data_IF_159812502824
#
_entry.id   IF_159812502824
#
_cell.length_a   1.000
_cell.length_b   1.000
_cell.length_c   1.000
_cell.angle_alpha   90.00
_cell.angle_beta   90.00
_cell.angle_gamma   90.00
#
_symmetry.space_group_name_H-M   'P 1'
#
loop_
_entity.id
_entity.type
_entity.pdbx_description
1 polymer ?
#
# COMPACT_ATOMS: atom_id res chain seq x y z
N UNK A 1 -17.02 -15.28 -1.37
CA UNK A 1 -16.46 -13.23 -1.46
C UNK A 1 -15.64 -13.69 -0.58
N UNK A 2 -14.08 -12.94 -0.98
CA UNK A 2 -12.64 -12.98 -0.54
C UNK A 2 -12.47 -12.26 0.53
N UNK A 3 -11.95 -12.40 1.51
CA UNK A 3 -12.34 -11.50 2.85
C UNK A 3 -10.62 -10.68 3.21
N UNK A 4 -10.61 -9.35 3.20
CA UNK A 4 -9.47 -8.45 3.11
C UNK A 4 -8.68 -8.83 4.65
N UNK A 5 -7.74 -9.35 4.83
CA UNK A 5 -7.31 -8.59 6.52
C UNK A 5 -7.28 -7.79 7.33
N UNK A 6 -7.38 -6.45 6.67
CA UNK A 6 -8.31 -5.49 7.24
C UNK A 6 -9.98 -5.57 7.79
N UNK A 7 -10.62 -6.35 6.78
CA UNK A 7 -11.64 -6.03 7.04
C UNK A 7 -12.23 -6.37 8.58
N UNK A 8 -11.37 -6.91 9.28
CA UNK A 8 -11.98 -7.16 10.70
C UNK A 8 -12.13 -6.25 11.28
N UNK A 9 -10.80 -5.45 11.08
CA UNK A 9 -10.51 -3.86 12.27
C UNK A 9 -11.39 -2.91 11.54
N UNK A 10 -11.87 -2.98 9.99
CA UNK A 10 -13.11 -1.80 9.44
C UNK A 10 -14.68 -2.42 10.12
N UNK A 11 -14.77 -3.55 10.23
CA UNK A 11 -16.12 -4.02 10.93
C UNK A 11 -16.33 -3.31 12.43
N UNK A 12 -15.11 -3.85 13.51
CA UNK A 12 -15.28 -3.09 14.48
C UNK A 12 -15.50 -1.71 14.76
N UNK A 13 -14.88 -1.27 13.54
CA UNK A 13 -14.71 0.48 13.96
C UNK A 13 -16.00 1.34 13.07
N UNK A 14 -16.82 0.22 12.52
CA UNK A 14 -18.19 0.49 12.38
C UNK A 14 -19.22 1.11 13.22
N UNK A 15 -19.17 0.70 14.70
CA UNK A 15 -19.49 0.83 15.82
C UNK A 15 -19.42 1.87 16.57
N UNK A 16 -18.22 2.59 16.12
CA UNK A 16 -16.99 4.00 16.63
C UNK A 16 -17.55 4.98 15.97
N UNK A 17 -17.75 6.14 16.39
CA UNK A 17 -18.78 7.48 16.10
C UNK A 17 -17.60 8.05 14.92
N UNK A 18 -16.32 8.40 14.82
CA UNK A 18 -15.62 8.67 13.91
C UNK A 18 -15.76 8.16 12.44
N UNK A 19 -15.38 8.86 10.96
CA UNK A 19 -15.82 8.60 9.85
C UNK A 19 -14.69 7.03 9.69
N UNK A 20 -15.18 6.65 9.27
CA UNK A 20 -14.11 5.64 8.57
C UNK A 20 -13.39 5.93 7.61
N UNK A 21 -12.39 5.66 6.98
CA UNK A 21 -11.62 6.12 6.14
C UNK A 21 -10.73 5.29 5.53
N UNK A 22 -11.12 4.47 4.05
CA UNK A 22 -10.59 3.35 3.46
C UNK A 22 -9.83 4.25 2.73
N UNK A 23 -8.28 4.59 2.50
CA UNK A 23 -7.31 5.08 1.70
C UNK A 23 -6.34 3.66 0.76
N UNK A 24 -5.99 4.37 -0.15
CA UNK A 24 -4.84 2.98 -0.98
C UNK A 24 -5.02 3.54 -2.43
N UNK A 25 -4.09 2.88 -3.18
CA UNK A 25 -3.72 2.93 -4.42
C UNK A 25 -5.24 2.72 -5.26
N UNK A 26 -5.32 3.54 -6.26
CA UNK A 26 -6.34 2.31 -7.10
C UNK A 26 -6.31 0.83 -7.72
N UNK A 27 -7.45 0.49 -7.73
CA UNK A 27 -7.81 -1.15 -7.97
C UNK A 27 -7.26 -1.93 -7.06
N UNK A 28 -6.74 -1.34 -5.66
CA UNK A 28 -6.69 -2.07 -4.55
C UNK A 28 -8.24 -2.90 -3.75
N UNK A 29 -9.35 -2.93 -4.69
CA UNK A 29 -10.49 -3.06 -4.00
C UNK A 29 -11.44 -2.29 -2.94
N UNK A 30 -11.23 -1.39 -2.77
CA UNK A 30 -11.41 -0.16 -1.75
C UNK A 30 -13.26 -0.11 -2.12
N UNK A 31 -13.42 0.30 -2.91
CA UNK A 31 -15.09 0.31 -3.25
C UNK A 31 -15.79 -0.81 -3.07
N UNK A 32 -15.07 -2.25 -3.07
CA UNK A 32 -15.67 -3.70 -2.99
C UNK A 32 -15.33 -3.80 -1.38
N UNK A 33 -14.71 -3.06 -1.06
CA UNK A 33 -14.46 -3.05 0.64
C UNK A 33 -15.76 -2.50 1.58
N UNK A 34 -16.07 -1.26 1.25
CA UNK A 34 -16.69 -0.19 1.28
C UNK A 34 -18.33 -0.89 1.02
N UNK A 35 -18.88 -1.15 0.15
CA UNK A 35 -19.97 -2.05 -0.02
C UNK A 35 -20.16 -3.14 0.52
N UNK A 36 -19.36 -3.99 1.09
CA UNK A 36 -19.11 -5.00 1.92
C UNK A 36 -19.25 -4.76 3.66
N UNK A 37 -18.91 -3.79 3.90
CA UNK A 37 -18.94 -2.97 5.21
C UNK A 37 -20.57 -2.47 5.18
N UNK A 38 -20.80 -1.82 3.85
CA UNK A 38 -22.23 -1.03 4.32
C UNK A 38 -23.34 -2.27 4.25
N UNK A 39 -22.84 -3.15 3.52
CA UNK A 39 -24.31 -4.39 3.62
C UNK A 39 -24.24 -4.89 4.67
N UNK A 40 -23.35 -5.06 5.72
CA UNK A 40 -23.18 -5.59 7.43
C UNK A 40 -23.63 -4.57 8.21
N UNK A 41 -24.02 -3.11 8.05
CA UNK A 41 -24.70 -2.22 8.63
C UNK A 41 -26.03 -2.61 8.78
N UNK A 42 -26.62 -2.15 9.76
CA UNK A 42 -28.35 -2.63 10.24
C UNK A 42 -29.04 -1.80 10.30
N UNK A 43 -30.46 -2.38 9.41
CA UNK A 43 -31.40 -1.20 9.17
C UNK A 43 -31.52 -0.71 7.53
N UNK A 44 -31.83 0.09 7.00
CA UNK A 44 -32.70 0.27 6.25
C UNK A 44 -31.95 2.14 5.52
N UNK A 45 -31.98 2.68 6.66
CA UNK A 45 -31.26 4.13 6.68
C UNK A 45 -29.93 4.02 6.78
N UNK A 46 -29.33 3.71 5.81
CA UNK A 46 -28.12 3.97 5.12
C UNK A 46 -27.93 3.69 3.32
N UNK A 47 -26.99 4.15 3.13
CA UNK A 47 -27.01 5.04 1.19
C UNK A 47 -25.33 4.69 1.04
N UNK A 48 -25.37 3.54 -0.61
CA UNK A 48 -23.98 4.12 -1.21
C UNK A 48 -24.02 5.14 -2.55
N UNK A 49 -23.33 6.08 -2.31
CA UNK A 49 -23.17 6.84 -3.05
C UNK A 49 -21.61 6.88 -3.60
N UNK A 50 -21.64 6.82 -5.39
CA UNK A 50 -20.06 6.66 -5.92
C UNK A 50 -19.81 8.00 -6.79
N UNK A 51 -19.47 9.11 -6.06
CA UNK A 51 -18.93 10.32 -6.66
C UNK A 51 -18.27 10.36 -8.14
N UNK A 52 -17.95 9.33 -8.38
CA UNK A 52 -17.59 9.05 -10.36
C UNK A 52 -18.99 9.57 -10.71
N UNK A 53 -20.21 9.30 -10.22
CA UNK A 53 -21.27 9.52 -10.99
C UNK A 53 -21.62 11.05 -11.05
N UNK A 54 -21.70 12.04 -11.90
CA UNK A 54 -22.66 13.06 -11.24
C UNK A 54 -23.62 13.53 -10.80
N UNK A 55 -24.42 12.76 -11.28
CA UNK A 55 -25.90 12.75 -10.05
C UNK A 55 -25.79 12.30 -8.85
N UNK A 56 -24.66 11.37 -8.60
CA UNK A 56 -24.52 11.48 -6.70
C UNK A 56 -23.44 13.24 -6.46
N UNK A 57 -22.62 13.17 -7.32
CA UNK A 57 -22.27 15.24 -6.65
C UNK A 57 -23.43 15.52 -6.97
N UNK A 58 -24.38 16.02 -7.84
CA UNK A 58 -25.51 16.73 -7.10
C UNK A 58 -26.12 17.04 -5.97
N UNK A 59 -26.09 15.77 -5.53
CA UNK A 59 -26.81 15.63 -4.52
C UNK A 59 -26.11 16.93 -3.12
N UNK A 60 -24.89 16.96 -3.40
CA UNK A 60 -24.01 17.76 -2.48
C UNK A 60 -23.77 19.03 -2.87
N UNK A 61 -24.31 19.24 -4.01
CA UNK A 61 -23.98 20.81 -4.75
C UNK A 61 -25.46 21.60 -4.60
N UNK A 62 -26.20 21.60 -3.82
CA UNK A 62 -27.21 22.14 -4.05
C UNK A 62 -27.00 23.59 -2.85
N UNK A 63 -27.76 24.47 -3.01
CA UNK A 63 -27.55 25.64 -2.53
C UNK A 63 -27.30 25.84 -0.89
N UNK A 64 -28.01 24.85 -0.05
CA UNK A 64 -28.16 24.51 1.33
C UNK A 64 -27.75 23.15 1.19
N UNK A 65 -27.21 22.72 2.81
CA UNK A 65 -27.39 21.83 3.42
C UNK A 65 -28.75 21.33 3.47
N UNK A 66 -29.73 21.95 3.87
CA UNK A 66 -31.14 21.46 4.05
C UNK A 66 -31.72 21.08 2.64
N UNK A 67 -31.09 21.93 2.33
CA UNK A 67 -32.18 21.23 0.28
C UNK A 67 -31.49 19.77 0.34
N UNK A 68 -29.46 19.75 0.49
CA UNK A 68 -29.20 18.03 0.25
C UNK A 68 -29.92 16.99 1.16
N UNK A 69 -30.40 17.33 2.74
CA UNK A 69 -31.06 16.79 3.07
C UNK A 69 -32.44 16.54 2.63
N UNK A 70 -33.15 17.23 2.33
CA UNK A 70 -34.41 17.19 1.73
C UNK A 70 -34.24 16.10 -0.04
N UNK A 71 -33.12 16.28 -0.52
CA UNK A 71 -32.98 15.35 -1.73
C UNK A 71 -32.52 14.01 -1.26
N UNK A 72 -31.79 14.10 -0.10
CA UNK A 72 -31.08 12.87 0.41
C UNK A 72 -32.87 11.83 1.09
N UNK A 73 -33.74 12.81 1.51
CA UNK A 73 -34.86 12.41 2.23
C UNK A 73 -35.92 11.62 0.74
N UNK A 74 -35.67 12.16 -0.18
CA UNK A 74 -36.61 11.65 -1.36
C UNK A 74 -36.00 10.13 -2.10
N UNK A 75 -34.43 9.70 -1.65
CA UNK A 75 -34.15 8.43 -1.94
C UNK A 75 -34.23 7.61 -0.45
N UNK A 76 -35.13 8.11 0.60
CA UNK A 76 -35.25 7.31 1.74
C UNK A 76 -34.63 7.36 2.59
N UNK A 77 -33.92 8.26 3.06
CA UNK A 77 -32.29 8.30 4.08
C UNK A 77 -32.69 9.62 5.03
N UNK A 78 -33.02 9.31 5.83
CA UNK A 78 -32.95 10.77 6.62
C UNK A 78 -31.94 10.65 7.96
N UNK A 79 -31.15 12.18 7.62
CA UNK A 79 -29.89 12.25 8.23
C UNK A 79 -30.03 12.81 9.78
N UNK A 80 -31.58 12.96 10.25
CA UNK A 80 -31.38 13.24 11.11
C UNK A 80 -31.69 12.50 12.25
N UNK A 81 -31.73 11.27 11.82
CA UNK A 81 -31.98 9.61 12.52
C UNK A 81 -30.52 8.75 12.01
N UNK A 82 -30.53 8.08 12.78
CA UNK A 82 -29.04 7.38 13.13
C UNK A 82 -28.77 6.43 11.47
N UNK A 83 -28.32 6.99 11.06
CA UNK A 83 -27.82 6.85 9.12
C UNK A 83 -26.35 6.29 9.25
N UNK A 84 -26.16 5.75 7.88
CA UNK A 84 -24.52 5.43 7.44
C UNK A 84 -25.16 5.87 5.95
N UNK A 85 -23.62 6.87 5.65
CA UNK A 85 -23.31 7.30 4.31
C UNK A 85 -22.35 6.40 3.85
N UNK A 86 -22.36 5.88 2.95
CA UNK A 86 -20.92 5.69 2.48
C UNK A 86 -20.38 6.23 0.84
N UNK A 87 -19.83 7.07 0.57
CA UNK A 87 -18.87 7.62 -0.19
C UNK A 87 -17.73 7.36 -0.81
N UNK A 88 -18.10 7.05 -2.20
CA UNK A 88 -16.64 6.21 -2.97
C UNK A 88 -15.98 7.54 -3.34
N UNK A 89 -15.43 7.31 -3.77
CA UNK A 89 -14.06 8.17 -4.73
C UNK A 89 -14.09 9.89 -4.03
N UNK A 90 -14.18 9.93 -3.23
CA UNK A 90 -14.55 11.84 -2.38
C UNK A 90 -13.24 12.38 -2.76
N UNK A 91 -12.20 12.38 -3.62
CA UNK A 91 -11.36 13.31 -3.92
C UNK A 91 -11.61 14.01 -5.23
N UNK A 92 -13.12 13.43 -5.52
CA UNK A 92 -14.03 13.85 -7.03
C UNK A 92 -14.95 15.46 -6.17
N UNK A 93 -15.14 14.96 -4.96
CA UNK A 93 -15.68 16.39 -4.89
C UNK A 93 -15.15 17.37 -3.66
N UNK A 94 -13.99 18.08 -3.61
CA UNK A 94 -13.61 18.37 -2.52
C UNK A 94 -14.18 19.22 -1.41
N UNK A 95 -15.08 19.72 -1.89
CA UNK A 95 -16.32 20.88 -0.42
C UNK A 95 -16.76 19.75 0.39
N UNK A 96 -16.91 18.11 -0.41
CA UNK A 96 -17.88 17.50 0.36
C UNK A 96 -17.07 17.49 2.16
N UNK A 97 -16.22 17.89 2.55
CA UNK A 97 -15.54 17.64 3.54
C UNK A 97 -16.39 18.22 5.02
N UNK A 98 -16.73 19.60 4.49
CA UNK A 98 -17.14 20.72 5.11
C UNK A 98 -18.57 19.81 5.21
N UNK A 99 -19.28 19.58 4.66
CA UNK A 99 -20.83 18.64 4.74
C UNK A 99 -21.07 17.55 5.53
N UNK A 100 -19.76 16.45 5.60
CA UNK A 100 -19.52 15.57 6.73
C UNK A 100 -18.90 16.31 7.60
N UNK A 101 -18.21 17.28 8.20
CA UNK A 101 -17.80 17.98 9.33
C UNK A 101 -18.67 18.04 9.83
N UNK A 102 -19.80 18.84 9.26
CA UNK A 102 -21.79 19.48 9.61
C UNK A 102 -22.28 18.32 10.23
N UNK A 103 -22.64 17.49 9.37
CA UNK A 103 -23.63 16.24 9.58
C UNK A 103 -22.91 15.60 11.03
N UNK A 104 -22.02 15.22 10.89
CA UNK A 104 -20.89 14.56 11.80
C UNK A 104 -21.37 14.81 13.53
N UNK A 105 -21.24 16.66 13.29
CA UNK A 105 -21.05 17.02 14.81
C UNK A 105 -22.70 17.99 14.79
N UNK A 106 -23.63 17.86 14.12
CA UNK A 106 -25.18 17.72 14.08
C UNK A 106 -25.99 16.81 14.34
N UNK A 107 -25.50 15.98 13.49
CA UNK A 107 -26.38 14.44 13.46
C UNK A 107 -25.59 13.27 14.04
N UNK A 108 -26.34 11.84 14.27
CA UNK A 108 -25.48 10.75 14.27
C UNK A 108 -25.25 10.07 12.98
N UNK A 109 -24.90 10.70 11.79
CA UNK A 109 -24.02 10.34 10.89
C UNK A 109 -23.04 9.46 10.82
N UNK A 110 -23.02 8.03 10.44
CA UNK A 110 -21.66 7.37 10.67
C UNK A 110 -21.18 7.47 8.95
N UNK A 111 -20.27 7.83 8.80
CA UNK A 111 -19.36 8.22 7.50
C UNK A 111 -18.59 7.29 7.29
N UNK A 112 -18.78 6.42 5.77
CA UNK A 112 -17.71 5.44 5.49
C UNK A 112 -17.25 5.49 4.22
N UNK A 113 -16.04 6.32 4.19
CA UNK A 113 -15.42 7.14 2.97
C UNK A 113 -14.18 6.19 2.28
N UNK A 114 -14.29 6.43 0.56
CA UNK A 114 -13.07 5.78 0.09
C UNK A 114 -12.30 7.05 -0.42
N UNK A 115 -10.94 6.96 -1.21
CA UNK A 115 -9.99 8.12 -1.69
C UNK A 115 -8.85 7.13 -2.31
N UNK A 116 -8.92 7.06 -3.57
CA UNK A 116 -7.42 6.59 -4.27
C UNK A 116 -6.33 7.43 -3.99
N UNK A 117 -6.35 8.44 -3.02
CA UNK A 117 -5.10 9.73 -2.75
C UNK A 117 -5.36 10.08 -1.62
N UNK A 118 -3.99 9.57 -0.91
CA UNK A 118 -3.62 9.96 0.50
C UNK A 118 -3.27 11.32 0.85
N UNK A 119 -2.83 12.05 0.00
CA UNK A 119 -2.52 13.28 -0.37
C UNK A 119 -3.78 13.91 0.22
N UNK A 120 -4.79 13.87 -0.41
CA UNK A 120 -6.00 14.49 -0.26
C UNK A 120 -6.61 14.38 1.19
N UNK A 121 -6.85 13.31 1.05
CA UNK A 121 -7.32 12.20 2.44
C UNK A 121 -6.60 13.24 3.79
N UNK A 122 -5.42 13.19 3.88
CA UNK A 122 -4.45 13.49 5.00
C UNK A 122 -4.23 15.20 4.97
N UNK A 123 -4.62 16.04 3.47
CA UNK A 123 -4.16 17.11 3.95
C UNK A 123 -5.89 18.45 4.09
N UNK A 124 -6.82 17.77 3.09
CA UNK A 124 -7.95 18.54 3.45
C UNK A 124 -8.88 18.04 4.57
N UNK A 125 -9.08 16.17 4.55
CA UNK A 125 -9.24 15.81 5.97
C UNK A 125 -8.72 15.83 6.84
N UNK A 126 -7.31 16.36 7.19
CA UNK A 126 -6.62 16.41 8.29
C UNK A 126 -6.84 17.54 8.93
N UNK A 127 -7.33 18.33 8.20
CA UNK A 127 -7.81 19.84 8.91
C UNK A 127 -9.31 20.05 9.51
N UNK A 128 -9.71 19.84 8.66
CA UNK A 128 -11.27 19.78 8.79
C UNK A 128 -12.10 18.95 9.78
N UNK A 129 -11.25 17.71 9.82
CA UNK A 129 -11.97 16.54 10.24
C UNK A 129 -11.23 15.35 11.97
N UNK A 130 -10.35 16.87 12.05
CA UNK A 130 -9.10 16.08 13.31
C UNK A 130 -9.91 15.88 14.18
N UNK A 131 -9.38 14.05 14.96
CA UNK A 131 -10.36 13.97 16.04
C UNK A 131 -11.48 13.04 15.78
N UNK A 132 -11.83 13.37 14.03
CA UNK A 132 -13.53 13.04 13.67
C UNK A 132 -13.58 11.65 12.87
N UNK A 133 -12.07 11.19 12.65
CA UNK A 133 -11.63 9.98 11.60
C UNK A 133 -10.69 9.18 11.95
N UNK A 134 -10.82 7.72 11.64
CA UNK A 134 -9.79 7.08 11.64
C UNK A 134 -9.50 6.51 10.27
N UNK A 135 -8.26 6.44 9.71
CA UNK A 135 -7.45 6.17 8.53
C UNK A 135 -7.70 4.72 8.36
N UNK A 136 -7.38 3.93 7.84
CA UNK A 136 -7.44 2.90 6.96
C UNK A 136 -6.58 2.27 5.80
N UNK A 137 -5.68 1.97 5.86
CA UNK A 137 -4.80 2.07 4.47
C UNK A 137 -5.02 0.37 3.58
N UNK A 138 -5.62 0.12 2.62
CA UNK A 138 -5.52 -0.67 1.98
C UNK A 138 -4.73 -0.98 0.81
N UNK A 139 -3.68 -1.72 1.00
CA UNK A 139 -2.59 -2.50 0.17
C UNK A 139 -3.28 -3.29 -0.96
N UNK A 140 -2.60 -3.82 -1.80
CA UNK A 140 -2.33 -4.66 -2.96
C UNK A 140 -2.57 -5.90 -1.80
N UNK A 141 -2.92 -7.09 -2.21
CA UNK A 141 -3.31 -8.33 -1.37
C UNK A 141 -1.83 -8.86 -1.02
N UNK A 142 -1.91 -9.20 0.37
CA UNK A 142 -0.80 -10.02 1.38
C UNK A 142 -0.66 -11.72 0.54
N UNK A 143 0.71 -12.04 0.63
CA UNK A 143 0.64 -13.52 0.00
C UNK A 143 -0.50 -14.37 0.65
N UNK A 144 -0.68 -14.32 2.26
CA UNK A 144 -1.83 -14.87 2.61
C UNK A 144 -3.02 -14.59 2.02
N UNK A 145 -3.55 -13.03 1.61
CA UNK A 145 -4.75 -12.78 1.06
C UNK A 145 -4.43 -13.71 -0.48
N UNK A 146 -3.64 -13.23 -1.25
CA UNK A 146 -3.19 -13.87 -2.92
C UNK A 146 -3.52 -15.63 -2.79
N UNK A 147 -2.95 -15.95 -1.75
CA UNK A 147 -3.76 -17.66 -1.49
C UNK A 147 -5.10 -17.85 -1.36
N UNK A 148 -5.52 -17.05 -0.73
CA UNK A 148 -7.25 -16.98 -0.41
C UNK A 148 -7.85 -16.82 -1.69
N UNK A 149 -7.38 -15.47 -2.37
CA UNK A 149 -8.04 -15.12 -3.87
C UNK A 149 -7.89 -16.08 -4.81
N UNK A 150 -6.77 -17.17 -4.47
CA UNK A 150 -6.60 -18.48 -5.57
C UNK A 150 -7.30 -19.84 -5.31
N UNK A 151 -8.00 -19.19 -4.47
CA UNK A 151 -8.81 -20.66 -3.73
C UNK A 151 -8.50 -21.24 -2.55
N UNK A 152 -6.85 -21.32 -2.21
CA UNK A 152 -5.91 -22.10 -1.07
C UNK A 152 -6.41 -21.62 -0.23
N UNK A 153 -6.75 -22.98 1.08
CA UNK A 153 -6.46 -22.80 2.31
C UNK A 153 -5.20 -21.87 2.83
N UNK A 154 -5.35 -21.17 3.76
CA UNK A 154 -4.31 -20.67 4.07
C UNK A 154 -4.34 -21.14 5.99
N UNK A 155 -5.58 -21.72 6.69
CA UNK A 155 -5.36 -22.01 8.00
C UNK A 155 -4.30 -22.11 8.69
N UNK A 156 -3.61 -23.72 8.13
CA UNK A 156 -2.43 -24.30 8.87
C UNK A 156 -1.17 -23.17 8.13
N UNK A 157 -1.45 -22.88 6.41
CA UNK A 157 -0.28 -21.69 6.31
C UNK A 157 0.72 -21.04 7.61
N UNK A 158 -0.85 -19.96 8.20
CA UNK A 158 -0.50 -19.03 9.42
C UNK A 158 0.61 -19.67 10.14
N UNK A 159 0.62 -20.45 10.80
CA UNK A 159 1.14 -21.37 12.06
C UNK A 159 2.66 -21.62 11.91
N UNK A 160 3.30 -21.39 10.13
CA UNK A 160 4.35 -20.97 9.85
C UNK A 160 5.28 -20.22 10.10
N UNK A 161 4.69 -18.83 9.94
CA UNK A 161 5.14 -17.59 9.90
C UNK A 161 6.26 -17.46 10.52
N UNK A 162 7.36 -16.79 10.11
CA UNK A 162 8.72 -16.93 10.46
C UNK A 162 9.72 -17.74 11.18
N UNK A 163 9.41 -19.11 10.59
CA UNK A 163 10.07 -20.34 11.12
C UNK A 163 10.97 -20.46 10.03
N UNK A 164 12.10 -21.26 10.28
CA UNK A 164 13.10 -21.54 9.35
C UNK A 164 12.13 -22.32 8.25
N UNK A 165 13.18 -22.45 6.95
CA UNK A 165 13.09 -23.42 6.24
C UNK A 165 12.46 -24.60 6.30
N UNK A 166 11.47 -24.89 5.50
CA UNK A 166 10.49 -26.57 5.63
C UNK A 166 10.58 -26.87 3.97
N UNK A 167 10.92 -27.48 3.72
CA UNK A 167 10.94 -28.07 2.23
C UNK A 167 9.53 -28.90 2.23
N UNK A 168 8.95 -29.61 2.42
CA UNK A 168 7.57 -29.80 2.24
C UNK A 168 6.33 -28.44 1.41
N UNK A 169 6.99 -27.39 2.95
CA UNK A 169 5.99 -26.28 2.78
C UNK A 169 6.38 -24.97 1.65
N UNK A 170 7.54 -25.30 1.30
CA UNK A 170 8.35 -24.25 0.40
C UNK A 170 7.62 -25.46 -1.60
N UNK A 171 7.96 -26.64 -1.56
CA UNK A 171 7.23 -27.19 -2.67
C UNK A 171 5.83 -26.85 -2.88
N UNK A 172 5.26 -26.75 -1.82
CA UNK A 172 3.70 -26.36 -2.07
C UNK A 172 3.72 -24.99 -2.31
N UNK A 173 4.29 -24.05 -2.24
CA UNK A 173 3.79 -22.63 -1.85
C UNK A 173 4.44 -22.04 -2.72
N UNK A 174 5.69 -22.39 -3.68
CA UNK A 174 6.90 -21.83 -4.47
C UNK A 174 6.01 -21.00 -5.81
N UNK A 175 5.32 -22.22 -6.34
CA UNK A 175 4.72 -22.06 -7.52
C UNK A 175 3.87 -20.55 -7.00
N UNK A 176 2.95 -20.41 -6.49
CA UNK A 176 2.22 -19.50 -6.36
C UNK A 176 2.62 -18.35 -5.67
N UNK A 177 4.07 -18.61 -4.57
CA UNK A 177 5.15 -17.20 -4.47
C UNK A 177 5.70 -16.46 -5.54
N UNK A 178 6.11 -17.16 -6.66
CA UNK A 178 6.68 -16.70 -7.73
C UNK A 178 5.64 -16.21 -8.93
N UNK A 179 4.70 -16.52 -9.23
CA UNK A 179 3.26 -15.51 -9.34
C UNK A 179 3.12 -14.38 -8.69
N UNK A 180 2.52 -14.34 -6.95
CA UNK A 180 2.81 -12.98 -6.81
C UNK A 180 4.26 -12.48 -6.93
N UNK A 181 5.38 -12.95 -6.58
CA UNK A 181 6.61 -11.66 -6.86
C UNK A 181 6.31 -11.03 -8.38
N UNK A 182 5.92 -12.13 -9.32
CA UNK A 182 5.91 -11.89 -10.87
C UNK A 182 4.89 -11.02 -10.98
N UNK A 183 3.35 -10.86 -10.27
CA UNK A 183 2.48 -10.38 -10.78
C UNK A 183 1.80 -9.41 -9.73
N UNK A 184 2.65 -9.64 -8.52
CA UNK A 184 2.25 -8.51 -7.63
C UNK A 184 0.71 -8.80 -7.00
N UNK A 185 0.25 -8.55 -6.83
CA UNK A 185 -0.93 -8.41 -5.47
C UNK A 185 -2.22 -7.49 -5.93
N UNK A 186 -2.02 -7.04 -7.06
CA UNK A 186 -3.86 -6.42 -7.35
C UNK A 186 -4.54 -7.28 -7.22
N UNK A 187 -6.18 -7.25 -6.57
CA UNK A 187 -6.97 -8.48 -6.91
C UNK A 187 -7.58 -8.92 -7.97
N UNK A 188 -7.90 -8.19 -9.12
CA UNK A 188 -7.93 -8.18 -10.57
C UNK A 188 -6.91 -8.79 -11.31
N UNK A 189 -5.57 -8.89 -10.90
CA UNK A 189 -4.69 -9.19 -11.46
C UNK A 189 -4.53 -10.76 -10.74
N UNK A 190 -4.72 -11.03 -9.87
CA UNK A 190 -4.60 -11.98 -9.22
C UNK A 190 -5.53 -13.25 -10.10
N UNK A 191 -6.82 -12.96 -9.95
CA UNK A 191 -8.41 -13.43 -10.38
C UNK A 191 -8.08 -13.95 -11.77
N UNK A 192 -7.15 -13.13 -12.71
CA UNK A 192 -6.62 -13.52 -14.35
C UNK A 192 -5.82 -15.04 -14.40
N UNK A 193 -6.03 -15.83 -15.03
CA UNK A 193 -5.42 -17.28 -14.97
C UNK A 193 -4.29 -16.73 -16.39
N UNK A 194 -4.41 -16.19 -17.40
CA UNK A 194 -3.23 -15.73 -18.56
C UNK A 194 -2.38 -14.80 -18.26
N UNK A 195 -0.65 -15.26 -18.35
CA UNK A 195 0.03 -14.23 -17.85
C UNK A 195 0.15 -12.77 -18.78
N UNK A 196 -0.14 -13.17 -20.08
CA UNK A 196 -0.43 -11.88 -21.11
C UNK A 196 -2.15 -11.13 -20.70
N UNK A 197 -2.84 -11.74 -20.01
CA UNK A 197 -3.79 -10.37 -19.81
C UNK A 197 -3.38 -10.03 -18.42
N UNK A 198 -2.59 -10.86 -17.41
CA UNK A 198 -2.04 -9.96 -16.48
C UNK A 198 -0.97 -9.00 -16.89
N UNK A 199 -0.03 -8.91 -17.46
CA UNK A 199 0.55 -8.15 -17.86
C UNK A 199 -0.33 -6.52 -18.60
N UNK A 200 -1.52 -7.11 -19.52
CA UNK A 200 -2.28 -6.30 -19.74
C UNK A 200 -3.10 -5.44 -18.41
N UNK A 201 -3.55 -6.19 -17.72
CA UNK A 201 -4.31 -5.39 -16.68
C UNK A 201 -3.11 -4.61 -16.07
N UNK A 202 -1.87 -5.14 -15.60
CA UNK A 202 -1.28 -4.19 -15.04
C UNK A 202 -0.64 -2.57 -15.52
N UNK A 203 -0.90 -2.66 -16.70
CA UNK A 203 -0.85 -1.94 -18.20
C UNK A 203 -1.53 -0.75 -17.96
N UNK A 204 -2.84 -1.63 -17.72
CA UNK A 204 -4.44 -0.40 -17.20
C UNK A 204 -4.05 -0.36 -16.01
N UNK A 205 -3.30 -0.56 -14.91
CA UNK A 205 -3.76 -0.12 -13.57
C UNK A 205 -2.69 1.02 -13.49
N UNK A 206 -1.47 0.99 -14.84
CA UNK A 206 -0.34 1.84 -14.62
C UNK A 206 -1.01 3.10 -15.33
N UNK A 207 -1.78 3.10 -16.31
CA UNK A 207 -2.42 4.46 -16.92
C UNK A 207 -3.17 4.77 -16.58
N UNK A 208 -4.46 3.84 -15.90
CA UNK A 208 -5.44 4.48 -15.36
C UNK A 208 -4.45 5.62 -13.37
N UNK A 209 -3.41 4.97 -13.34
CA UNK A 209 -2.48 5.74 -12.22
C UNK A 209 -2.24 6.97 -12.50
N UNK A 210 -1.81 6.98 -14.37
CA UNK A 210 -0.98 8.45 -14.14
C UNK A 210 -1.89 9.46 -14.58
N UNK A 211 -2.92 8.70 -15.52
CA UNK A 211 -4.07 9.49 -16.24
C UNK A 211 -4.72 10.17 -15.04
N UNK A 212 -5.90 9.43 -13.65
CA UNK A 212 -6.66 9.44 -12.78
C UNK A 212 -5.88 10.31 -11.63
N UNK A 213 -4.68 9.65 -11.11
CA UNK A 213 -4.31 10.36 -9.65
C UNK A 213 -3.33 11.20 -9.65
N UNK A 214 -2.04 10.85 -10.79
CA UNK A 214 -1.29 12.01 -11.21
C UNK A 214 -1.82 13.35 -11.70
N UNK A 215 -2.67 13.29 -12.97
CA UNK A 215 -3.01 14.43 -13.86
C UNK A 215 -3.40 15.15 -12.45
N UNK A 216 -4.84 14.40 -12.28
CA UNK A 216 -5.68 15.31 -11.44
C UNK A 216 -4.99 15.84 -9.92
N UNK A 217 -3.77 15.62 -9.24
CA UNK A 217 -3.60 15.92 -8.33
C UNK A 217 -2.12 17.08 -8.83
N UNK A 218 -1.90 17.04 -10.19
CA UNK A 218 -0.52 17.65 -10.25
C UNK A 218 -1.03 18.38 -11.40
N UNK A 219 -0.64 19.85 -11.53
CA UNK A 219 -0.44 20.97 -13.40
C UNK A 219 0.53 20.37 -14.06
N UNK A 220 0.82 18.62 -14.48
CA UNK A 220 1.57 18.55 -14.97
C UNK A 220 1.00 17.92 -15.85
N UNK A 221 1.27 18.37 -17.29
CA UNK A 221 0.61 17.62 -18.65
C UNK A 221 1.66 16.79 -19.51
N UNK A 222 3.33 16.51 -19.25
CA UNK A 222 4.23 15.95 -19.38
C UNK A 222 3.96 14.15 -19.02
N UNK A 223 3.32 13.23 -19.69
CA UNK A 223 2.87 11.82 -19.35
C UNK A 223 4.59 11.21 -19.90
N UNK A 224 5.30 11.95 -20.61
CA UNK A 224 7.19 11.70 -21.39
C UNK A 224 7.86 11.30 -20.03
N UNK A 225 8.12 12.70 -19.20
CA UNK A 225 8.66 12.79 -18.72
C UNK A 225 7.91 12.02 -16.91
N UNK A 226 7.16 11.66 -16.86
CA UNK A 226 6.79 10.37 -15.67
C UNK A 226 6.86 9.30 -15.85
N UNK A 227 6.66 8.42 -17.14
CA UNK A 227 6.58 7.27 -17.80
C UNK A 227 8.16 7.44 -17.40
N UNK A 228 9.35 8.22 -18.24
CA UNK A 228 10.78 8.55 -17.90
C UNK A 228 11.17 8.24 -16.38
N UNK A 229 10.39 8.97 -15.53
CA UNK A 229 10.68 8.86 -14.05
C UNK A 229 10.19 7.88 -13.49
N UNK A 230 9.50 7.15 -13.75
CA UNK A 230 8.84 5.65 -13.61
C UNK A 230 10.22 5.03 -13.44
N UNK A 231 10.36 4.65 -15.03
CA UNK A 231 11.32 3.56 -15.80
C UNK A 231 12.45 3.96 -14.85
N UNK A 232 13.16 5.30 -14.77
CA UNK A 232 14.19 5.26 -13.79
C UNK A 232 14.52 4.87 -12.32
N UNK A 233 13.33 5.08 -11.72
CA UNK A 233 12.88 4.62 -10.61
C UNK A 233 12.97 2.81 -10.62
N UNK A 234 12.33 2.81 -11.49
CA UNK A 234 12.05 0.95 -11.25
C UNK A 234 13.69 0.28 -11.99
N UNK A 235 14.78 1.33 -12.30
CA UNK A 235 16.35 0.36 -12.49
C UNK A 235 16.90 0.71 -11.28
N UNK A 236 16.39 1.62 -10.51
CA UNK A 236 16.75 1.69 -9.18
C UNK A 236 16.55 1.44 -7.78
N UNK A 237 15.40 0.75 -7.95
CA UNK A 237 14.57 0.45 -6.87
C UNK A 237 15.70 -0.68 -5.59
N UNK A 238 15.38 -0.34 -4.68
CA UNK A 238 16.26 -0.63 -3.45
C UNK A 238 17.49 0.12 -3.91
N UNK A 239 18.11 1.11 -4.27
CA UNK A 239 19.33 2.19 -4.48
C UNK A 239 19.02 3.09 -3.42
N UNK A 240 20.25 4.06 -3.14
CA UNK A 240 19.80 5.17 -2.29
C UNK A 240 19.29 6.10 -3.71
N UNK A 241 18.71 6.92 -3.07
CA UNK A 241 17.95 7.98 -4.13
C UNK A 241 18.41 9.78 -3.73
N UNK A 242 19.49 9.80 -4.85
CA UNK A 242 20.00 11.22 -4.55
C UNK A 242 18.72 11.96 -5.83
N UNK A 243 18.20 13.22 -5.65
CA UNK A 243 17.61 13.47 -6.42
C UNK A 243 17.77 14.64 -7.78
N UNK A 244 18.86 15.50 -6.86
CA UNK A 244 19.93 15.46 -8.20
C UNK A 244 20.22 14.88 -9.40
N UNK A 245 21.14 13.41 -8.73
CA UNK A 245 20.79 12.27 -9.72
C UNK A 245 20.13 12.40 -10.92
N UNK A 246 18.86 11.91 -9.99
CA UNK A 246 17.52 11.54 -10.95
C UNK A 246 17.41 13.12 -11.87
N UNK A 247 17.56 14.01 -11.13
CA UNK A 247 17.38 15.03 -12.56
C UNK A 247 18.43 15.15 -13.45
N UNK A 248 19.19 15.54 -12.94
CA UNK A 248 20.49 15.06 -14.19
C UNK A 248 20.10 13.74 -15.13
N UNK A 249 19.98 12.35 -14.85
CA UNK A 249 19.56 11.64 -15.69
C UNK A 249 18.27 11.72 -16.71
N UNK A 250 17.51 12.02 -16.13
CA UNK A 250 15.45 12.35 -16.39
C UNK A 250 15.86 13.85 -17.42
N UNK A 251 16.57 14.63 -17.00
CA UNK A 251 16.49 16.02 -17.90
C UNK A 251 15.53 16.60 -17.37
N UNK A 252 14.90 16.05 -15.98
CA UNK A 252 13.71 16.95 -15.09
C UNK A 252 13.91 17.56 -14.01
N UNK A 253 14.32 19.46 -14.01
CA UNK A 253 14.22 20.24 -12.88
C UNK A 253 14.36 19.08 -11.35
N UNK A 254 15.14 19.17 -10.70
CA UNK A 254 15.27 18.88 -9.16
C UNK A 254 13.86 19.15 -8.16
N UNK A 255 13.20 20.17 -8.54
CA UNK A 255 12.26 20.50 -7.45
C UNK A 255 11.09 19.54 -7.94
N UNK A 256 10.81 19.50 -9.63
CA UNK A 256 9.93 18.43 -10.18
C UNK A 256 10.21 17.26 -10.20
N UNK A 257 11.26 16.56 -9.66
CA UNK A 257 11.69 15.10 -9.25
C UNK A 257 11.24 15.08 -7.78
N UNK A 258 11.06 16.08 -6.95
CA UNK A 258 11.21 16.11 -5.37
C UNK A 258 9.57 16.23 -5.06
N UNK A 259 8.74 16.72 -5.72
CA UNK A 259 7.04 16.57 -6.57
C UNK A 259 6.55 15.61 -6.48
N UNK A 260 7.71 15.25 -7.64
CA UNK A 260 6.88 13.53 -8.06
C UNK A 260 7.08 12.43 -6.92
N UNK A 261 8.63 12.24 -6.40
CA UNK A 261 8.49 11.70 -5.23
C UNK A 261 7.58 11.52 -4.74
N UNK A 262 7.58 12.67 -3.69
CA UNK A 262 6.56 13.22 -2.71
C UNK A 262 4.90 12.24 -3.52
N UNK A 263 4.56 13.20 -4.57
CA UNK A 263 3.00 12.56 -4.86
C UNK A 263 2.90 10.86 -5.16
N UNK A 264 4.34 10.18 -5.74
CA UNK A 264 4.21 8.62 -5.62
C UNK A 264 4.35 8.02 -4.49
N UNK A 265 4.72 8.92 -3.25
CA UNK A 265 4.56 8.59 -1.78
C UNK A 265 3.29 8.54 -1.15
N UNK A 266 2.59 9.60 -1.49
CA UNK A 266 1.40 10.16 -1.12
C UNK A 266 0.19 9.04 -1.76
N UNK A 267 0.43 9.21 -2.62
CA UNK A 267 -0.33 8.39 -3.24
C UNK A 267 -0.19 6.34 -3.53
N UNK A 268 0.47 6.21 -2.88
CA UNK A 268 0.32 4.63 -2.13
C UNK A 268 1.33 4.17 -4.05
N UNK A 269 1.95 4.80 -4.77
CA UNK A 269 2.45 4.11 -5.32
C UNK A 269 4.30 3.54 -5.75
N UNK A 270 4.82 4.75 -4.41
CA UNK A 270 5.99 4.18 -4.16
C UNK A 270 6.09 4.06 -2.42
N UNK A 271 7.04 3.56 -1.61
CA UNK A 271 7.36 3.79 -0.60
C UNK A 271 8.64 4.02 -0.30
N UNK A 272 8.76 4.85 0.51
CA UNK A 272 9.76 5.25 1.14
C UNK A 272 10.35 4.70 2.20
N UNK A 273 11.86 4.08 2.20
CA UNK A 273 12.16 3.64 3.33
C UNK A 273 13.43 4.56 3.50
N UNK A 274 13.17 5.27 4.88
CA UNK A 274 14.32 5.77 5.21
C UNK A 274 15.49 5.34 6.18
N UNK A 275 16.88 6.04 6.45
CA UNK A 275 17.85 5.09 7.05
C UNK A 275 17.46 5.02 8.71
N UNK A 276 17.68 3.85 9.11
CA UNK A 276 18.11 3.92 10.55
C UNK A 276 19.15 4.36 10.98
N UNK A 277 19.14 5.36 12.16
CA UNK A 277 19.99 6.09 12.65
C UNK A 277 19.35 6.57 14.58
N UNK A 278 20.30 6.51 14.98
CA UNK A 278 20.53 6.83 16.43
C UNK A 278 20.14 8.55 16.75
N UNK A 279 20.55 9.04 15.56
CA UNK A 279 20.91 10.42 15.43
C UNK A 279 19.69 11.21 14.18
N UNK A 280 18.87 11.91 14.82
CA UNK A 280 17.66 12.61 13.97
C UNK A 280 18.06 13.21 12.59
N UNK A 281 19.29 13.91 12.93
CA UNK A 281 20.00 14.93 11.88
C UNK A 281 20.92 13.72 10.71
N UNK A 282 21.36 12.92 10.94
CA UNK A 282 21.84 11.49 10.02
C UNK A 282 20.70 11.13 9.59
N UNK A 283 19.88 10.88 10.17
CA UNK A 283 18.42 9.66 9.59
C UNK A 283 17.83 11.00 8.56
N UNK A 284 18.01 12.61 8.52
CA UNK A 284 17.38 13.14 8.20
C UNK A 284 17.92 13.45 6.78
N UNK A 285 19.35 13.55 6.68
CA UNK A 285 20.26 14.01 5.97
C UNK A 285 20.79 12.93 4.66
N UNK A 286 20.24 11.68 5.08
CA UNK A 286 20.65 10.41 4.23
C UNK A 286 19.68 10.23 3.34
N UNK A 287 20.32 9.72 2.47
CA UNK A 287 19.32 9.63 0.72
C UNK A 287 18.43 8.17 1.21
N UNK A 288 17.18 8.62 1.16
CA UNK A 288 16.38 7.80 0.84
C UNK A 288 16.20 6.34 -0.38
N UNK A 289 16.10 5.34 0.47
CA UNK A 289 15.77 4.31 -0.66
C UNK A 289 14.17 3.81 -1.48
N UNK A 290 13.59 3.86 -2.46
CA UNK A 290 12.31 3.87 -2.84
C UNK A 290 12.12 2.14 -3.73
N UNK A 291 10.87 2.19 -2.91
CA UNK A 291 10.30 0.68 -3.59
C UNK A 291 9.04 0.67 -3.79
N UNK A 292 8.56 0.20 -4.98
CA UNK A 292 7.34 -0.21 -5.43
C UNK A 292 6.17 -0.79 -4.16
N UNK A 293 5.52 -0.41 -4.41
CA UNK A 293 4.27 -0.51 -3.44
C UNK A 293 3.90 -1.93 -4.00
N UNK A 294 3.63 -2.60 -4.91
CA UNK A 294 3.43 -3.78 -5.73
C UNK A 294 4.15 -4.32 -6.62
N UNK A 295 4.93 -5.31 -6.84
CA UNK A 295 6.24 -6.17 -7.43
C UNK A 295 5.81 -6.45 -8.91
N UNK A 296 4.03 -6.33 -9.55
CA UNK A 296 3.88 -6.75 -10.35
C UNK A 296 3.98 -5.12 -11.28
N UNK A 297 4.04 -3.97 -10.89
CA UNK A 297 3.74 -2.79 -11.35
C UNK A 297 5.35 -2.90 -11.47
N UNK A 298 6.21 -2.86 -10.75
CA UNK A 298 8.14 -2.78 -10.87
C UNK A 298 8.32 -3.80 -12.13
N UNK A 299 7.85 -4.71 -11.97
CA UNK A 299 8.27 -6.23 -13.31
C UNK A 299 7.76 -5.85 -14.52
N UNK A 300 6.23 -4.71 -14.60
CA UNK A 300 6.34 -4.42 -16.27
C UNK A 300 6.71 -3.46 -16.48
N UNK A 301 7.85 -2.21 -15.94
CA UNK A 301 8.84 -1.30 -16.04
C UNK A 301 9.71 -2.11 -17.33
N UNK A 302 10.34 -2.79 -16.34
CA UNK A 302 11.43 -3.62 -17.50
C UNK A 302 12.11 -5.09 -16.79
N UNK A 303 12.56 -6.16 -17.35
CA UNK A 303 12.44 -7.58 -16.91
C UNK A 303 13.69 -7.21 -15.78
N UNK A 304 13.49 -6.94 -14.88
CA UNK A 304 14.42 -7.06 -13.46
C UNK A 304 15.13 -8.37 -13.28
N UNK A 305 16.14 -7.99 -12.27
CA UNK A 305 16.72 -9.04 -12.06
C UNK A 305 15.71 -9.35 -10.68
N UNK A 306 15.71 -11.18 -10.72
CA UNK A 306 14.75 -11.43 -9.70
C UNK A 306 15.18 -11.17 -8.07
N UNK A 307 16.63 -10.80 -7.55
CA UNK A 307 16.94 -10.44 -6.34
C UNK A 307 16.38 -8.73 -6.17
N UNK A 308 16.31 -8.24 -7.15
CA UNK A 308 15.50 -6.85 -7.26
C UNK A 308 13.97 -6.52 -6.70
N UNK A 309 13.58 -7.98 -7.59
CA UNK A 309 11.71 -7.70 -7.61
C UNK A 309 11.53 -8.75 -6.13
N UNK A 310 12.41 -9.93 -5.73
CA UNK A 310 12.18 -10.39 -4.45
C UNK A 310 12.20 -9.12 -3.04
N UNK A 311 13.92 -8.45 -3.12
CA UNK A 311 13.74 -7.66 -2.07
C UNK A 311 12.67 -6.69 -2.13
N UNK A 312 12.08 -5.89 -3.13
CA UNK A 312 11.16 -5.51 -3.07
C UNK A 312 9.63 -5.80 -2.71
N UNK A 313 9.26 -7.03 -2.90
CA UNK A 313 8.31 -8.05 -2.61
C UNK A 313 8.31 -8.46 -1.42
N UNK A 314 9.97 -8.64 -0.57
CA UNK A 314 10.14 -8.59 1.26
C UNK A 314 9.83 -7.56 1.60
N UNK A 315 10.42 -6.35 1.70
CA UNK A 315 10.13 -4.92 1.96
C UNK A 315 8.68 -4.76 1.69
N UNK A 316 8.01 -4.84 1.37
CA UNK A 316 6.19 -4.81 0.92
C UNK A 316 5.53 -5.47 2.56
N UNK A 317 6.04 -6.33 2.25
CA UNK A 317 5.40 -7.57 2.99
C UNK A 317 5.89 -7.56 4.57
N UNK A 318 7.33 -6.96 5.00
CA UNK A 318 7.12 -5.95 5.98
C UNK A 318 6.65 -4.75 6.50
N UNK A 319 6.45 -4.17 5.44
CA UNK A 319 5.78 -2.87 6.15
C UNK A 319 4.05 -3.17 5.98
N UNK A 320 3.53 -4.44 5.55
CA UNK A 320 2.27 -4.33 6.18
C UNK A 320 2.41 -4.96 7.37
N UNK A 321 3.57 -5.35 7.86
CA UNK A 321 3.43 -6.44 9.56
C UNK A 321 3.65 -4.90 10.35
N UNK A 322 4.37 -3.81 10.15
CA UNK A 322 4.33 -2.65 10.61
C UNK A 322 4.95 -1.71 10.09
N UNK A 323 4.80 -0.63 10.07
CA UNK A 323 5.00 0.51 9.30
C UNK A 323 6.36 1.19 9.67
N UNK A 324 7.29 0.73 11.10
CA UNK A 324 8.71 1.28 11.57
C UNK A 324 9.50 0.11 11.05
N UNK A 325 9.99 0.03 9.57
CA UNK A 325 11.02 0.21 8.88
C UNK A 325 12.08 1.00 8.32
N UNK A 326 13.24 0.56 8.58
CA UNK A 326 13.88 1.41 8.12
C UNK A 326 15.21 0.78 7.43
N UNK A 327 15.92 1.12 6.64
CA UNK A 327 17.27 0.41 6.28
C UNK A 327 18.50 0.78 6.86
N UNK A 328 19.68 0.31 7.20
CA UNK A 328 21.06 0.85 7.46
C UNK A 328 22.59 0.04 6.68
N UNK A 329 23.02 1.66 6.35
CA UNK A 329 24.37 1.37 5.45
C UNK A 329 25.27 2.05 6.57
N UNK A 330 26.56 1.66 6.62
CA UNK A 330 27.63 2.58 6.82
C UNK A 330 28.07 3.12 5.43
N UNK A 331 29.29 4.43 5.68
CA UNK A 331 29.89 4.78 5.14
C UNK A 331 30.92 3.59 4.11
N UNK A 332 31.57 2.92 5.04
CA UNK A 332 32.29 1.67 4.83
C UNK A 332 31.79 0.64 3.66
N UNK A 333 30.35 0.59 3.28
CA UNK A 333 29.45 -0.09 2.23
C UNK A 333 28.58 -1.12 3.27
N UNK A 334 29.21 -1.26 4.52
CA UNK A 334 28.36 -2.58 5.21
C UNK A 334 27.11 -2.06 5.14
N UNK A 335 25.69 -3.15 4.80
CA UNK A 335 24.60 -3.07 4.80
C UNK A 335 23.68 -4.11 5.53
N UNK A 336 22.26 -2.99 6.20
CA UNK A 336 21.47 -4.48 6.51
C UNK A 336 20.23 -3.74 6.11
N UNK A 337 19.81 -4.78 4.63
CA UNK A 337 18.44 -4.43 4.18
C UNK A 337 17.43 -4.10 4.74
N UNK A 338 16.93 -4.18 5.83
CA UNK A 338 15.97 -3.74 6.70
C UNK A 338 16.36 -4.08 8.26
N UNK A 339 15.86 -2.82 9.16
CA UNK A 339 15.38 -2.45 10.31
C UNK A 339 14.41 -2.85 10.71
N UNK A 340 13.78 -3.61 11.39
CA UNK A 340 12.36 -4.21 11.61
C UNK A 340 11.98 -4.13 13.01
N UNK A 341 11.16 -2.96 13.65
CA UNK A 341 10.74 -2.43 14.78
C UNK A 341 11.54 -2.13 15.82
N UNK A 342 13.51 -1.65 15.43
CA UNK A 342 14.26 -1.35 15.99
C UNK A 342 14.79 -1.96 16.61
N UNK A 343 14.44 -3.64 16.42
CA UNK A 343 15.15 -4.26 16.96
C UNK A 343 15.64 -5.58 16.18
N UNK A 344 15.26 -5.40 15.41
CA UNK A 344 15.19 -6.49 14.53
C UNK A 344 16.35 -6.56 13.14
N UNK A 345 17.18 -6.92 12.19
CA UNK A 345 18.18 -7.01 11.61
C UNK A 345 17.44 -8.22 10.27
N UNK A 346 17.47 -8.07 9.41
CA UNK A 346 16.96 -8.49 7.72
C UNK A 346 17.62 -8.19 6.54
N UNK A 347 18.03 -9.29 6.87
CA UNK A 347 18.97 -9.61 5.31
C UNK A 347 18.13 -10.48 3.94
N UNK A 348 18.31 -9.89 3.19
CA UNK A 348 17.35 -10.46 1.89
C UNK A 348 18.09 -11.20 0.65
N UNK A 349 18.19 -12.17 0.43
CA UNK A 349 18.98 -13.10 -0.63
C UNK A 349 18.53 -14.01 -1.57
N UNK A 350 18.32 -14.16 -2.54
CA UNK A 350 17.67 -15.11 -3.80
C UNK A 350 17.85 -16.50 -2.95
N UNK A 351 19.65 -16.71 -2.97
CA UNK A 351 20.02 -18.08 -2.40
C UNK A 351 20.76 -17.96 -1.24
N UNK A 352 20.09 -17.78 0.06
CA UNK A 352 20.99 -17.70 1.42
C UNK A 352 21.69 -18.33 1.62
N UNK A 353 23.05 -18.09 2.11
CA UNK A 353 24.17 -18.77 2.88
C UNK A 353 24.57 -18.89 4.37
N UNK A 354 25.26 -19.80 4.59
CA UNK A 354 25.87 -19.58 6.39
C UNK A 354 26.72 -18.51 5.92
N UNK A 355 27.70 -18.01 5.43
CA UNK A 355 28.25 -17.00 5.16
C UNK A 355 27.17 -15.45 5.47
N UNK A 356 26.06 -15.19 4.60
CA UNK A 356 25.14 -14.30 5.28
C UNK A 356 24.61 -14.30 6.19
N UNK A 357 24.18 -15.40 6.74
CA UNK A 357 24.20 -15.62 8.49
C UNK A 357 24.83 -15.25 9.19
N UNK A 358 26.13 -15.22 8.98
CA UNK A 358 27.01 -15.08 10.08
C UNK A 358 27.64 -13.51 10.04
N UNK A 359 27.22 -13.07 8.89
CA UNK A 359 27.59 -11.52 8.20
C UNK A 359 26.70 -10.89 8.84
N UNK A 360 25.20 -11.59 9.08
CA UNK A 360 23.83 -10.87 9.40
C UNK A 360 24.34 -10.74 11.02
N UNK A 361 24.68 -11.88 11.51
CA UNK A 361 25.05 -11.53 12.69
C UNK A 361 25.84 -10.80 13.58
N UNK A 362 26.96 -10.57 12.74
CA UNK A 362 28.19 -9.60 13.10
C UNK A 362 27.50 -8.12 13.23
N UNK A 363 26.95 -8.21 11.80
CA UNK A 363 26.26 -6.78 12.05
C UNK A 363 25.26 -6.34 13.00
N UNK A 364 24.55 -7.34 13.31
CA UNK A 364 23.14 -7.23 14.41
C UNK A 364 24.02 -6.65 15.53
N UNK A 365 24.47 -7.89 15.69
CA UNK A 365 25.51 -7.67 17.34
C UNK A 365 26.32 -6.00 17.38
N UNK A 366 26.97 -5.73 16.28
CA UNK A 366 27.19 -4.26 16.60
C UNK A 366 26.41 -2.99 16.62
N UNK A 367 25.25 -3.12 16.12
CA UNK A 367 24.14 -1.91 16.70
C UNK A 367 23.16 -2.64 17.77
N UNK A 368 23.73 -3.70 18.42
CA UNK A 368 22.81 -3.97 19.45
C UNK A 368 20.75 -4.83 19.20
N UNK A 369 21.12 -5.33 17.92
CA UNK A 369 19.55 -5.60 17.48
C UNK A 369 19.82 -6.76 18.05
N UNK A 370 18.41 -7.00 18.85
CA UNK A 370 17.99 -8.53 19.36
C UNK A 370 17.53 -9.83 18.68
N UNK A 371 17.35 -9.57 17.17
CA UNK A 371 16.68 -10.44 16.70
C UNK A 371 17.24 -10.28 15.05
N UNK A 372 17.35 -11.17 14.41
CA UNK A 372 18.08 -11.29 12.90
C UNK A 372 17.36 -12.65 12.68
N UNK A 373 17.04 -12.00 11.13
CA UNK A 373 16.42 -12.88 9.87
C UNK A 373 16.58 -12.74 8.61
N UNK A 374 17.33 -14.18 8.69
CA UNK A 374 18.18 -14.17 6.62
C UNK A 374 16.55 -14.48 6.11
N UNK A 375 16.51 -14.01 4.81
CA UNK A 375 15.09 -14.63 4.07
C UNK A 375 15.66 -14.67 2.96
N UNK A 376 15.06 -15.82 2.18
CA UNK A 376 15.65 -16.60 0.96
C UNK A 376 14.41 -16.62 0.32
N UNK A 377 14.97 -16.83 -1.21
CA UNK A 377 13.34 -17.11 -2.24
C UNK A 377 13.67 -18.29 -2.42
N UNK A 378 15.01 -18.96 -2.60
CA UNK A 378 15.21 -20.61 -2.91
C UNK A 378 16.06 -20.99 -1.74
N UNK A 379 16.23 -22.34 -1.46
CA UNK A 379 17.44 -23.40 -0.81
C UNK A 379 18.38 -23.26 -1.71
N UNK A 380 19.52 -22.86 -0.64
CA UNK A 380 20.70 -23.54 -1.26
C UNK A 380 21.27 -24.81 -1.36
N UNK A 381 22.11 -25.48 -2.34
CA UNK A 381 22.07 -26.56 -2.82
C UNK A 381 22.69 -27.81 -2.29
N UNK A 382 23.23 -26.90 -0.76
CA UNK A 382 23.38 -27.59 1.03
C UNK A 382 22.13 -27.79 1.64
N UNK A 383 22.95 -28.21 2.84
CA UNK A 383 21.79 -28.38 3.79
C UNK A 383 21.52 -27.23 4.69
N UNK A 384 22.11 -26.27 4.59
CA UNK A 384 21.56 -24.60 5.15
C UNK A 384 20.18 -24.27 4.97
N UNK A 385 19.71 -24.74 6.31
CA UNK A 385 18.06 -24.48 6.47
C UNK A 385 18.05 -23.12 7.34
N UNK A 386 19.31 -22.45 8.00
CA UNK A 386 18.95 -21.34 8.72
C UNK A 386 18.46 -20.17 8.10
N UNK A 387 17.53 -20.11 7.62
CA UNK A 387 16.93 -19.23 7.10
C UNK A 387 14.83 -18.95 7.05
N UNK A 388 14.33 -18.03 6.91
CA UNK A 388 13.08 -17.60 6.71
C UNK A 388 12.98 -17.64 4.99
N UNK A 389 11.72 -18.66 4.46
CA UNK A 389 11.44 -18.41 2.99
C UNK A 389 10.59 -17.06 2.98
N UNK A 390 10.83 -16.02 1.97
CA UNK A 390 10.09 -15.53 1.79
C UNK A 390 7.94 -15.40 1.68
N UNK A 391 8.00 -16.58 1.71
CA UNK A 391 6.38 -17.04 1.77
C UNK A 391 6.00 -17.36 3.21
N UNK A 392 6.76 -17.11 3.81
CA UNK A 392 6.79 -17.27 5.27
C UNK A 392 6.63 -15.87 6.00
N UNK A 393 6.56 -14.50 5.68
CA UNK A 393 6.58 -13.39 5.96
C UNK A 393 5.06 -13.14 5.84
N UNK A 394 4.07 -13.47 7.34
CA UNK A 394 2.27 -12.79 7.42
C UNK A 394 2.33 -12.56 8.96
#
# INVERSE_FOLDING_TARGET
MFERTLYKALKSHLTERPATVITGMRRVGKSTLLKQLLDIVPGKNKIYLDLERIENRQIFKQPTTKEMELFLETMGIDVTKKCTIALDEIQLLPDIVSIIKYWYDTYRVKFIVTGSSSFYLKNRFSESLAGRKQIFELNPLSFDEFLRFKGIDVTTYKRFAFQNYLEGFYNQFKSSYNEFIKFGGFPEVTLISKPQSKKAMLQDILNAYIDMDVKILSDYSLNDELYKLIRLLSARVGSKMDASKLASVAGINRNKIANYLNLFEQTYFLTKLTPFSNNTDKEISQQPKYYFSDSGLLNLMEEQETGKIFENTVVNQFLRLDKVVNYYQKKSGQEIDLIWKENSAIEIKTTPTKSDADALSNRAKSLNLKKQFLIGLHPPGNDFKDFVWGGNIF
#
